data_IF_078803861628
#
_entry.id   IF_078803861628
#
_cell.length_a   1.000
_cell.length_b   1.000
_cell.length_c   1.000
_cell.angle_alpha   90.00
_cell.angle_beta   90.00
_cell.angle_gamma   90.00
#
_symmetry.space_group_name_H-M   'P 1'
#
loop_
_entity.id
_entity.type
_entity.pdbx_description
1 polymer ?
#
# COMPACT_ATOMS: atom_id res chain seq x y z
N UNK A 1 -12.87 23.38 -2.17
CA UNK A 1 -13.62 24.24 -1.10
C UNK A 1 -14.74 24.60 -1.48
N UNK A 2 -15.91 24.91 -0.84
CA UNK A 2 -17.49 25.18 -1.06
C UNK A 2 -17.10 26.69 -0.54
N UNK A 3 -18.18 27.64 -1.21
CA UNK A 3 -18.75 29.10 -1.29
C UNK A 3 -18.92 28.94 0.54
N UNK A 4 -19.43 28.05 1.03
CA UNK A 4 -19.87 28.25 2.67
C UNK A 4 -18.35 28.30 3.47
N UNK A 5 -17.26 27.94 2.90
CA UNK A 5 -15.63 28.26 3.39
C UNK A 5 -15.36 26.79 3.75
N UNK A 6 -15.98 25.95 3.74
CA UNK A 6 -16.08 24.43 4.34
C UNK A 6 -14.60 24.13 2.98
N UNK A 7 -13.64 23.11 3.74
CA UNK A 7 -12.67 22.42 2.96
C UNK A 7 -12.48 21.37 3.01
N UNK A 8 -12.76 20.22 2.17
CA UNK A 8 -12.87 18.45 2.48
C UNK A 8 -11.61 18.39 1.90
N UNK A 9 -10.64 17.47 2.58
CA UNK A 9 -9.44 16.72 2.45
C UNK A 9 -9.85 15.13 1.76
N UNK A 10 -9.46 15.36 0.61
CA UNK A 10 -9.01 13.93 -0.05
C UNK A 10 -7.69 13.53 -0.85
N UNK A 11 -7.26 12.11 -0.60
CA UNK A 11 -5.84 11.80 -1.01
C UNK A 11 -5.74 10.19 -2.01
N UNK A 12 -4.68 10.47 -2.66
CA UNK A 12 -4.55 9.32 -3.70
C UNK A 12 -2.73 9.65 -3.84
N UNK A 13 -2.61 8.51 -4.11
CA UNK A 13 -0.84 8.10 -4.50
C UNK A 13 -0.32 7.66 -5.95
N UNK A 14 0.66 7.53 -6.53
CA UNK A 14 1.56 7.26 -7.64
C UNK A 14 0.89 8.33 -8.67
N UNK A 15 1.59 8.08 -9.24
CA UNK A 15 1.47 9.04 -10.79
C UNK A 15 0.98 10.67 -10.35
N UNK A 16 1.74 11.63 -9.70
CA UNK A 16 0.34 12.65 -9.20
C UNK A 16 0.35 13.55 -10.10
N UNK A 17 1.28 13.73 -10.69
CA UNK A 17 1.00 14.96 -12.34
C UNK A 17 -0.17 14.47 -13.22
N UNK A 18 -0.02 13.29 -13.43
CA UNK A 18 -1.08 12.63 -14.33
C UNK A 18 -2.52 12.57 -13.63
N UNK A 19 -2.52 12.43 -12.15
CA UNK A 19 -3.82 12.03 -11.69
C UNK A 19 -4.43 14.07 -11.52
N UNK A 20 -3.04 14.98 -10.55
CA UNK A 20 -3.50 16.30 -10.60
C UNK A 20 -4.14 16.57 -12.10
N UNK A 21 -3.70 16.44 -13.19
CA UNK A 21 -4.04 16.58 -14.59
C UNK A 21 -5.33 16.07 -15.35
N UNK A 22 -5.87 14.98 -14.56
CA UNK A 22 -6.67 14.48 -14.54
C UNK A 22 -8.13 15.05 -13.95
N UNK A 23 -7.85 15.48 -12.81
CA UNK A 23 -8.37 16.41 -11.90
C UNK A 23 -8.97 17.70 -12.69
N UNK A 24 -7.75 18.63 -12.62
CA UNK A 24 -8.16 19.61 -13.48
C UNK A 24 -9.16 19.70 -14.46
N UNK A 25 -8.44 18.85 -15.28
CA UNK A 25 -9.42 18.97 -16.52
C UNK A 25 -10.17 18.06 -16.66
N UNK A 26 -10.55 17.10 -15.87
CA UNK A 26 -12.00 16.32 -16.33
C UNK A 26 -13.08 16.51 -14.98
N UNK A 27 -12.69 16.13 -13.33
CA UNK A 27 -13.55 16.49 -12.68
C UNK A 27 -13.57 17.53 -12.25
N UNK A 28 -12.78 18.80 -12.27
CA UNK A 28 -13.27 19.90 -11.54
C UNK A 28 -14.37 20.86 -12.56
N UNK A 29 -14.17 20.61 -14.12
CA UNK A 29 -15.33 21.68 -15.11
C UNK A 29 -16.73 20.61 -14.81
N UNK A 30 -16.72 19.70 -14.08
CA UNK A 30 -18.04 19.02 -13.89
C UNK A 30 -18.08 19.28 -12.65
N UNK A 31 -17.81 19.98 -11.23
CA UNK A 31 -17.91 19.51 -10.13
C UNK A 31 -17.96 20.77 -9.81
N UNK A 32 -17.42 22.14 -10.29
CA UNK A 32 -17.97 23.38 -10.07
C UNK A 32 -19.03 23.72 -9.84
N UNK A 33 -19.55 24.59 -8.91
CA UNK A 33 -20.98 24.93 -8.96
C UNK A 33 -21.50 24.24 -8.32
N UNK A 34 -21.31 22.88 -8.52
CA UNK A 34 -22.46 21.45 -8.19
C UNK A 34 -22.67 21.83 -6.66
N UNK A 35 -23.83 20.68 -5.93
CA UNK A 35 -23.75 20.47 -4.53
C UNK A 35 -23.02 19.73 -3.63
N UNK A 36 -21.63 19.24 -3.30
CA UNK A 36 -21.23 18.62 -2.79
C UNK A 36 -21.02 17.39 -2.00
N UNK A 37 -23.07 17.61 -1.61
CA UNK A 37 -23.70 16.53 -0.73
C UNK A 37 -24.28 15.51 -1.66
N UNK A 38 -24.35 15.72 -2.52
CA UNK A 38 -24.69 14.65 -3.61
C UNK A 38 -23.73 13.67 -4.25
N UNK A 39 -23.05 13.02 -3.24
CA UNK A 39 -21.32 12.48 -3.32
C UNK A 39 -22.01 11.28 -4.54
N UNK A 40 -22.92 10.23 -4.32
CA UNK A 40 -23.27 8.98 -5.11
C UNK A 40 -23.56 9.74 -6.59
N UNK A 41 -23.77 10.73 -7.07
CA UNK A 41 -24.36 11.47 -7.89
C UNK A 41 -22.81 11.77 -8.68
N UNK A 42 -22.07 12.36 -8.04
CA UNK A 42 -20.60 12.78 -8.53
C UNK A 42 -20.45 11.57 -8.81
N UNK A 43 -20.30 10.48 -7.51
CA UNK A 43 -19.43 9.23 -7.86
C UNK A 43 -19.49 8.34 -9.06
N UNK A 44 -21.23 8.18 -9.26
CA UNK A 44 -21.58 7.84 -10.84
C UNK A 44 -21.11 8.76 -11.74
N UNK A 45 -21.54 9.74 -11.92
CA UNK A 45 -21.02 10.64 -12.95
C UNK A 45 -19.31 10.56 -13.16
N UNK A 46 -18.74 10.90 -12.33
CA UNK A 46 -16.97 10.80 -12.73
C UNK A 46 -16.83 9.32 -13.16
N UNK A 47 -17.69 8.46 -12.58
CA UNK A 47 -17.22 7.40 -12.99
C UNK A 47 -17.42 6.59 -14.90
N UNK A 48 -18.59 7.54 -14.70
CA UNK A 48 -19.56 6.49 -16.20
C UNK A 48 -19.92 8.02 -17.35
N UNK A 49 -20.15 8.87 -16.80
CA UNK A 49 -21.26 9.91 -17.65
C UNK A 49 -20.58 10.90 -18.28
N UNK A 50 -19.05 11.41 -17.26
CA UNK A 50 -18.39 12.60 -17.73
C UNK A 50 -16.99 12.01 -19.13
N UNK A 51 -15.78 12.85 -18.73
CA UNK A 51 -14.75 12.48 -19.78
C UNK A 51 -14.72 10.92 -19.99
N UNK A 52 -14.95 10.18 -18.82
CA UNK A 52 -15.26 8.38 -18.90
C UNK A 52 -15.88 7.42 -19.68
N UNK A 53 -17.04 8.38 -20.01
CA UNK A 53 -17.96 7.31 -20.79
C UNK A 53 -17.51 6.52 -21.83
N UNK A 54 -16.37 6.51 -22.52
CA UNK A 54 -16.09 6.29 -23.43
C UNK A 54 -14.87 5.20 -23.17
N UNK A 55 -14.33 5.21 -21.90
CA UNK A 55 -13.20 4.93 -21.24
C UNK A 55 -13.67 3.49 -20.80
N UNK A 56 -13.08 2.39 -21.76
CA UNK A 56 -13.99 0.96 -20.39
C UNK A 56 -13.07 0.68 -19.66
N UNK A 57 -13.80 -0.01 -18.77
CA UNK A 57 -13.23 -1.45 -17.14
C UNK A 57 -12.53 -2.36 -18.22
N UNK A 58 -11.31 -2.54 -18.22
CA UNK A 58 -10.62 -2.06 -16.65
C UNK A 58 -9.41 -1.30 -17.60
N UNK A 59 -9.24 -0.61 -18.44
CA UNK A 59 -8.43 0.26 -18.85
C UNK A 59 -8.42 1.56 -17.63
N UNK A 60 -9.06 1.67 -17.36
CA UNK A 60 -9.33 3.04 -16.24
C UNK A 60 -8.03 3.22 -14.85
N UNK A 61 -7.36 4.04 -14.81
CA UNK A 61 -6.60 3.53 -13.65
C UNK A 61 -6.24 4.85 -12.91
N UNK A 62 -5.93 6.17 -13.93
CA UNK A 62 -5.58 7.57 -13.13
C UNK A 62 -6.85 7.82 -12.61
N UNK A 63 -7.98 7.75 -13.43
CA UNK A 63 -9.31 8.23 -13.09
C UNK A 63 -10.05 7.42 -11.92
N UNK A 64 -9.78 6.22 -11.73
CA UNK A 64 -9.86 5.61 -10.40
C UNK A 64 -9.44 6.16 -9.06
N UNK A 65 -8.23 6.53 -9.59
CA UNK A 65 -7.58 7.39 -8.20
C UNK A 65 -8.03 8.59 -8.36
N UNK A 66 -7.92 9.55 -9.05
CA UNK A 66 -8.80 10.91 -8.95
C UNK A 66 -10.02 11.06 -8.84
N UNK A 67 -10.83 10.11 -9.09
CA UNK A 67 -12.19 9.93 -8.80
C UNK A 67 -11.82 9.49 -7.09
N UNK A 68 -11.36 8.55 -6.45
CA UNK A 68 -11.34 8.35 -5.35
C UNK A 68 -10.82 9.50 -4.40
N UNK A 69 -9.80 10.35 -4.84
CA UNK A 69 -9.83 11.36 -4.09
C UNK A 69 -10.25 12.65 -3.68
N UNK A 70 -11.57 12.95 -5.28
CA UNK A 70 -12.42 13.60 -4.66
C UNK A 70 -13.41 12.95 -4.07
N UNK A 71 -14.04 11.50 -4.12
CA UNK A 71 -14.83 10.47 -3.26
C UNK A 71 -14.74 11.23 -1.55
N UNK A 72 -13.28 10.82 -1.72
CA UNK A 72 -12.78 10.92 -0.05
C UNK A 72 -12.88 12.37 0.26
N UNK A 73 -12.18 13.43 -0.52
CA UNK A 73 -12.60 14.77 -0.10
C UNK A 73 -14.47 15.26 0.32
N UNK A 74 -15.07 14.50 -0.48
CA UNK A 74 -16.86 15.12 -0.30
C UNK A 74 -16.97 14.60 0.41
N UNK A 75 -16.86 12.98 0.97
CA UNK A 75 -17.35 12.58 2.24
C UNK A 75 -16.70 13.40 3.68
N UNK A 76 -15.46 13.58 3.48
CA UNK A 76 -15.18 14.61 4.52
C UNK A 76 -15.83 16.44 4.96
N UNK A 77 -16.26 16.68 3.43
CA UNK A 77 -17.21 17.92 3.46
C UNK A 77 -18.35 17.49 4.35
N UNK A 78 -18.86 16.48 3.98
CA UNK A 78 -20.14 16.14 4.50
C UNK A 78 -19.95 15.70 5.75
N UNK A 79 -18.80 15.12 6.41
CA UNK A 79 -18.38 15.05 7.97
C UNK A 79 -18.70 16.46 8.34
N UNK A 80 -17.96 17.38 7.79
CA UNK A 80 -17.77 18.95 8.55
C UNK A 80 -18.26 19.65 8.25
N UNK A 81 -19.71 19.65 7.14
CA UNK A 81 -20.86 20.39 7.42
C UNK A 81 -22.01 19.80 8.55
N UNK A 82 -21.80 18.45 8.98
CA UNK A 82 -22.57 18.16 10.16
C UNK A 82 -22.48 18.23 11.09
N UNK A 83 -20.89 18.51 11.53
CA UNK A 83 -19.76 18.66 12.73
C UNK A 83 -20.58 17.17 13.13
N UNK A 84 -19.75 16.10 12.19
CA UNK A 84 -19.74 14.59 12.58
C UNK A 84 -18.60 13.77 12.51
N UNK A 85 -18.40 13.12 13.18
CA UNK A 85 -17.32 12.36 12.59
C UNK A 85 -17.60 11.55 11.61
N UNK A 86 -16.18 11.38 10.38
CA UNK A 86 -16.77 10.01 9.33
C UNK A 86 -17.13 8.99 9.39
N UNK A 87 -16.71 8.59 10.70
CA UNK A 87 -17.43 7.42 10.87
C UNK A 87 -18.55 7.09 11.30
N UNK A 88 -19.71 8.21 11.91
CA UNK A 88 -20.88 8.17 12.44
C UNK A 88 -21.57 8.67 11.11
N UNK A 89 -21.42 9.36 10.03
CA UNK A 89 -21.73 9.48 8.77
C UNK A 89 -21.69 8.20 8.43
N UNK A 90 -20.54 7.54 8.16
CA UNK A 90 -20.76 6.37 7.64
C UNK A 90 -21.61 5.18 8.38
N UNK A 91 -22.52 4.99 9.38
CA UNK A 91 -23.55 4.67 10.22
C UNK A 91 -22.70 4.18 11.53
N UNK A 92 -21.60 4.92 12.02
CA UNK A 92 -21.32 4.21 13.61
C UNK A 92 -20.02 3.51 13.43
N UNK A 93 -19.34 3.10 14.33
CA UNK A 93 -18.34 1.81 14.39
C UNK A 93 -18.70 0.83 14.68
N UNK A 94 -18.16 -0.13 14.48
CA UNK A 94 -18.28 -1.47 14.80
C UNK A 94 -17.60 -1.88 15.84
N UNK A 95 -16.17 -0.82 16.07
CA UNK A 95 -15.23 -1.32 16.85
C UNK A 95 -14.66 -0.25 17.42
N UNK A 96 -14.19 -0.38 19.01
CA UNK A 96 -13.37 0.65 19.26
C UNK A 96 -12.05 1.25 19.45
N UNK A 97 -11.30 -0.41 18.59
CA UNK A 97 -9.84 -0.26 18.47
C UNK A 97 -9.93 -1.62 17.41
N UNK A 98 -9.31 -0.78 16.55
CA UNK A 98 -8.23 -1.82 15.27
C UNK A 98 -6.95 -1.96 15.46
N UNK A 99 -6.60 -2.94 15.28
CA UNK A 99 -5.26 -3.62 14.89
C UNK A 99 -4.44 -3.10 13.73
N UNK A 100 -3.32 -2.69 14.15
CA UNK A 100 -2.46 -2.33 13.50
C UNK A 100 -0.73 -3.57 13.07
N UNK A 101 -0.68 -2.83 12.26
CA UNK A 101 0.68 -3.24 11.70
C UNK A 101 1.75 -2.91 11.18
N UNK A 102 3.21 -2.53 11.19
CA UNK A 102 3.94 -2.02 10.41
C UNK A 102 4.53 -2.81 9.54
N UNK A 103 4.30 -1.72 8.30
CA UNK A 103 4.98 -2.67 7.23
C UNK A 103 6.51 -2.30 7.08
N UNK A 104 7.29 -1.82 7.75
CA UNK A 104 8.55 -1.62 7.61
C UNK A 104 9.10 -1.24 6.13
N UNK A 105 8.86 -0.01 6.01
CA UNK A 105 9.19 0.77 4.99
C UNK A 105 10.15 1.95 5.51
N UNK A 106 10.86 2.51 4.78
CA UNK A 106 11.85 3.41 4.61
C UNK A 106 10.87 5.00 4.77
N UNK A 107 11.39 5.93 5.74
CA UNK A 107 11.10 7.44 5.52
C UNK A 107 11.27 7.62 4.53
N UNK A 108 12.08 7.75 3.59
CA UNK A 108 11.95 8.49 2.01
C UNK A 108 11.60 7.29 1.05
N UNK A 109 10.77 6.30 1.34
CA UNK A 109 9.62 5.44 0.57
C UNK A 109 8.99 6.57 -0.23
N UNK A 110 9.13 7.22 -1.26
CA UNK A 110 8.62 7.86 -2.20
C UNK A 110 8.75 6.98 -3.71
N UNK A 111 7.74 6.65 -3.92
CA UNK A 111 7.37 6.04 -5.30
C UNK A 111 7.68 7.55 -6.59
N UNK A 112 9.09 7.54 -6.71
CA UNK A 112 9.01 8.59 -7.82
C UNK A 112 8.87 8.01 -9.31
N UNK A 113 8.13 7.95 -9.83
CA UNK A 113 7.87 7.71 -10.89
C UNK A 113 9.16 7.19 -12.17
N UNK A 114 10.46 7.84 -11.46
CA UNK A 114 11.57 7.65 -12.73
C UNK A 114 12.66 6.76 -12.18
N UNK A 115 12.05 5.56 -10.87
CA UNK A 115 12.83 4.93 -9.92
C UNK A 115 12.69 3.20 -10.22
N UNK A 116 12.70 2.53 -11.58
CA UNK A 116 12.33 0.95 -11.33
C UNK A 116 13.96 0.52 -11.20
N UNK A 117 14.69 1.34 -10.57
CA UNK A 117 15.85 0.67 -9.94
C UNK A 117 16.31 1.22 -8.38
N UNK A 118 15.34 2.08 -8.06
CA UNK A 118 15.70 2.40 -6.52
C UNK A 118 15.49 1.38 -5.48
N UNK A 119 14.50 0.46 -5.67
CA UNK A 119 14.60 -0.16 -4.26
C UNK A 119 15.94 -1.27 -4.18
N UNK A 120 17.18 -1.20 -5.31
CA UNK A 120 18.27 -2.01 -4.90
C UNK A 120 19.43 -0.50 -5.17
N UNK A 121 18.79 0.35 -5.47
CA UNK A 121 19.91 1.69 -5.19
C UNK A 121 19.64 2.42 -3.80
N UNK A 122 18.58 2.75 -3.12
CA UNK A 122 18.14 2.90 -1.77
C UNK A 122 18.73 2.35 -0.60
N UNK A 123 18.62 0.67 -0.99
CA UNK A 123 20.04 -0.01 -0.34
C UNK A 123 21.14 0.54 -0.41
N UNK A 124 21.49 1.52 -1.15
CA UNK A 124 22.75 1.27 -1.10
C UNK A 124 23.25 3.43 -0.79
N UNK A 125 22.00 4.04 -0.85
CA UNK A 125 22.31 5.03 -1.08
C UNK A 125 22.21 6.26 0.52
N UNK A 126 21.77 5.62 1.25
CA UNK A 126 20.99 6.04 2.85
C UNK A 126 22.72 6.59 3.19
N UNK A 127 23.53 7.44 2.72
CA UNK A 127 24.73 8.03 3.82
C UNK A 127 24.17 8.65 5.30
N UNK A 128 23.28 9.29 4.73
CA UNK A 128 22.50 9.89 6.40
C UNK A 128 22.28 9.16 7.63
N UNK A 129 23.44 8.76 8.24
CA UNK A 129 23.64 7.60 9.62
C UNK A 129 22.27 7.95 11.10
N UNK A 130 21.48 9.06 10.86
CA UNK A 130 20.97 9.21 11.99
C UNK A 130 18.99 9.19 11.99
N UNK A 131 18.85 8.45 10.73
CA UNK A 131 17.11 8.29 10.75
C UNK A 131 17.11 6.70 11.20
N UNK A 132 16.61 6.19 11.79
CA UNK A 132 16.09 4.83 12.12
C UNK A 132 15.31 4.21 10.86
N UNK A 133 16.05 3.30 10.22
CA UNK A 133 15.23 2.98 8.57
C UNK A 133 14.99 1.77 8.99
N UNK A 134 13.72 1.01 9.27
CA UNK A 134 12.87 -0.41 9.07
C UNK A 134 12.92 -1.25 7.95
N UNK A 135 12.78 -0.24 6.89
CA UNK A 135 13.71 -1.22 5.32
C UNK A 135 14.66 -1.55 5.38
N UNK A 136 15.32 -1.08 6.15
CA UNK A 136 17.48 -1.54 6.33
C UNK A 136 17.72 -2.67 7.91
N UNK A 137 16.41 -2.29 8.69
CA UNK A 137 16.48 -2.97 9.92
C UNK A 137 16.19 -4.64 9.37
N UNK A 138 14.77 -4.18 8.81
CA UNK A 138 14.34 -5.81 8.51
C UNK A 138 15.40 -6.42 7.56
N UNK A 139 16.10 -5.88 6.83
CA UNK A 139 17.19 -6.91 6.36
C UNK A 139 18.29 -7.05 7.30
N UNK A 140 18.86 -5.94 7.66
CA UNK A 140 19.97 -6.70 8.25
C UNK A 140 19.99 -6.91 10.02
N UNK A 141 18.66 -6.16 10.44
CA UNK A 141 18.31 -6.68 11.61
C UNK A 141 17.37 -7.02 12.21
N UNK A 142 16.58 -7.88 11.65
CA UNK A 142 14.64 -8.02 11.93
C UNK A 142 15.09 -8.66 13.41
N UNK A 143 15.49 -8.72 14.24
CA UNK A 143 15.11 -9.21 15.19
C UNK A 143 14.87 -8.40 16.33
N UNK A 144 16.08 -7.41 16.12
CA UNK A 144 15.85 -6.03 16.80
C UNK A 144 15.08 -5.26 16.59
N UNK A 145 14.30 -5.07 15.22
CA UNK A 145 13.41 -4.11 14.67
C UNK A 145 11.93 -4.78 15.36
N UNK A 146 12.18 -6.08 14.95
CA UNK A 146 10.49 -6.64 15.53
C UNK A 146 10.57 -6.17 17.69
N UNK A 147 11.68 -6.51 18.51
CA UNK A 147 12.30 -6.19 19.33
C UNK A 147 11.18 -4.78 19.42
N UNK A 148 11.82 -3.68 19.12
CA UNK A 148 11.51 -2.71 19.17
C UNK A 148 10.19 -2.19 18.79
N UNK A 149 9.46 -2.73 17.75
CA UNK A 149 7.82 -2.37 17.34
C UNK A 149 7.46 -3.12 18.73
N UNK A 150 7.86 -4.80 19.03
CA UNK A 150 7.00 -4.28 20.50
C UNK A 150 6.74 -4.20 21.50
N UNK A 151 8.09 -3.15 21.94
CA UNK A 151 8.59 -2.48 22.73
C UNK A 151 7.55 -0.71 22.82
N UNK A 152 7.01 -0.97 21.59
CA UNK A 152 6.37 0.21 20.86
C UNK A 152 4.29 -0.16 21.52
N UNK A 153 4.41 -1.13 21.24
CA UNK A 153 3.15 -2.01 21.37
C UNK A 153 2.66 -2.39 20.34
N UNK A 154 3.34 -2.14 19.04
CA UNK A 154 2.57 -2.87 18.00
C UNK A 154 3.31 -4.54 18.02
N UNK A 155 1.77 -5.25 17.48
CA UNK A 155 2.51 -6.49 17.23
C UNK A 155 2.57 -7.31 16.26
N UNK A 156 2.51 -6.91 15.14
CA UNK A 156 2.26 -7.66 13.93
C UNK A 156 3.04 -6.39 12.76
N UNK A 157 4.06 -7.55 12.13
CA UNK A 157 5.42 -6.41 11.17
C UNK A 157 4.78 -7.53 9.48
N UNK A 158 5.27 -6.53 8.81
CA UNK A 158 5.28 -6.67 7.22
C UNK A 158 6.40 -6.40 7.07
N UNK A 159 7.35 -7.52 6.43
CA UNK A 159 8.57 -7.55 5.56
C UNK A 159 8.67 -8.03 4.34
N UNK A 160 9.52 -8.11 3.40
CA UNK A 160 10.02 -7.75 2.04
C UNK A 160 11.34 -8.68 1.99
N UNK A 161 11.08 -10.40 2.31
CA UNK A 161 12.59 -11.08 2.40
C UNK A 161 13.12 -11.57 1.18
N UNK A 162 12.21 -11.30 0.24
CA UNK A 162 12.68 -12.32 -1.08
C UNK A 162 12.47 -11.09 -2.04
N UNK A 163 12.28 -10.19 -2.31
CA UNK A 163 11.94 -8.81 -3.13
C UNK A 163 13.47 -9.00 -3.91
N UNK A 164 14.47 -8.54 -3.45
CA UNK A 164 15.85 -8.35 -4.07
C UNK A 164 16.00 -9.90 -4.99
N UNK A 165 16.08 -10.53 -4.99
CA UNK A 165 16.12 -12.28 -5.50
C UNK A 165 14.89 -12.11 -6.53
N UNK A 166 13.91 -11.52 -6.84
CA UNK A 166 12.77 -11.45 -7.97
C UNK A 166 13.33 -10.69 -9.08
N UNK A 167 14.14 -9.37 -8.43
CA UNK A 167 14.22 -8.46 -9.56
C UNK A 167 15.62 -9.07 -10.60
N UNK A 168 16.48 -10.04 -9.68
CA UNK A 168 17.33 -10.70 -10.62
C UNK A 168 16.71 -11.72 -11.63
N UNK A 169 15.71 -12.55 -11.09
CA UNK A 169 15.33 -13.50 -12.14
C UNK A 169 14.43 -13.43 -12.94
N UNK A 170 13.67 -11.56 -12.54
CA UNK A 170 12.31 -11.44 -13.14
C UNK A 170 10.92 -12.24 -12.81
N UNK A 171 11.44 -12.26 -11.49
CA UNK A 171 10.02 -13.54 -10.93
C UNK A 171 10.25 -14.77 -10.78
N UNK A 172 11.03 -15.54 -12.19
CA UNK A 172 10.86 -16.70 -12.72
C UNK A 172 11.16 -18.23 -12.14
N UNK A 173 12.69 -17.46 -11.23
CA UNK A 173 13.14 -18.49 -10.42
C UNK A 173 13.81 -17.94 -8.90
N UNK A 174 13.43 -18.92 -7.91
CA UNK A 174 14.72 -17.96 -7.01
C UNK A 174 15.27 -19.36 -7.21
N UNK A 175 16.78 -19.13 -6.24
CA UNK A 175 17.40 -20.06 -5.93
C UNK A 175 17.45 -20.86 -4.79
N UNK A 176 18.06 -21.87 -4.21
CA UNK A 176 18.38 -22.23 -2.94
C UNK A 176 19.11 -21.42 -1.89
N UNK A 177 19.86 -20.88 -2.22
CA UNK A 177 21.28 -20.37 -1.21
C UNK A 177 20.62 -18.76 -1.13
N UNK A 178 19.31 -17.98 -2.25
CA UNK A 178 18.27 -16.83 -2.32
C UNK A 178 17.17 -17.51 -1.18
N UNK A 179 16.83 -18.22 -1.47
CA UNK A 179 15.30 -18.82 -0.75
C UNK A 179 16.04 -18.73 0.72
N UNK A 180 17.11 -19.53 1.18
CA UNK A 180 18.00 -19.48 2.28
C UNK A 180 18.53 -18.44 3.42
N UNK A 181 18.74 -17.20 2.00
CA UNK A 181 18.65 -15.92 2.99
C UNK A 181 17.50 -15.25 3.02
N UNK A 182 16.50 -15.13 2.56
CA UNK A 182 14.91 -14.62 2.64
C UNK A 182 14.34 -15.28 3.83
N UNK A 183 14.63 -16.88 4.10
CA UNK A 183 14.07 -17.24 4.97
C UNK A 183 14.60 -17.10 6.02
N UNK A 184 16.20 -16.69 6.18
CA UNK A 184 17.37 -16.42 7.75
C UNK A 184 16.22 -15.30 8.45
N UNK A 185 16.21 -14.49 7.40
CA UNK A 185 15.32 -12.93 8.02
C UNK A 185 13.90 -13.12 9.12
N UNK A 186 13.09 -13.99 8.22
CA UNK A 186 12.27 -14.62 9.03
C UNK A 186 12.36 -15.58 10.36
N UNK A 187 13.40 -16.77 10.22
CA UNK A 187 14.07 -17.20 11.35
C UNK A 187 14.17 -16.44 12.29
N UNK A 188 15.36 -15.24 11.84
CA UNK A 188 15.89 -14.43 13.43
C UNK A 188 15.10 -13.54 13.73
N UNK A 189 13.87 -13.04 13.45
CA UNK A 189 12.52 -12.89 14.36
C UNK A 189 12.10 -13.46 15.19
N UNK A 190 11.51 -14.84 14.17
CA UNK A 190 11.31 -15.89 15.40
C UNK A 190 12.20 -16.29 16.01
N UNK A 191 13.00 -16.42 16.13
CA UNK A 191 14.46 -16.60 16.97
C UNK A 191 14.10 -15.21 18.41
N UNK A 192 14.28 -14.08 17.87
CA UNK A 192 14.35 -12.83 19.03
C UNK A 192 13.39 -12.85 19.46
N UNK A 193 11.96 -13.17 19.09
CA UNK A 193 10.66 -12.58 19.59
C UNK A 193 9.33 -13.88 19.58
N UNK A 194 10.31 -14.81 19.11
CA UNK A 194 8.92 -16.40 19.16
C UNK A 194 7.27 -15.81 18.44
N UNK A 195 6.23 -16.35 18.90
CA UNK A 195 5.32 -15.41 18.19
C UNK A 195 4.93 -14.56 18.82
N UNK A 196 5.32 -13.99 19.57
CA UNK A 196 4.58 -12.51 20.36
C UNK A 196 4.36 -11.29 18.71
N UNK A 197 4.96 -11.75 17.83
CA UNK A 197 4.74 -10.39 16.68
C UNK A 197 3.94 -11.31 15.45
N UNK A 198 2.96 -10.76 15.25
CA UNK A 198 2.81 -11.80 13.51
C UNK A 198 3.36 -11.32 12.65
N UNK A 199 3.88 -12.36 11.72
CA UNK A 199 4.81 -11.67 10.63
C UNK A 199 4.08 -11.90 9.66
N UNK A 200 3.42 -10.64 8.70
CA UNK A 200 3.30 -10.64 7.18
C UNK A 200 4.29 -10.86 6.12
N UNK A 201 4.30 -11.47 5.00
CA UNK A 201 4.72 -11.54 4.26
C UNK A 201 4.44 -10.18 2.81
N UNK A 202 5.30 -9.27 2.16
CA UNK A 202 4.71 -8.97 0.36
C UNK A 202 5.75 -9.36 -0.04
N UNK A 203 5.43 -9.53 -1.32
CA UNK A 203 5.68 -9.89 -2.78
C UNK A 203 6.23 -9.50 -3.92
N UNK A 204 4.72 -8.04 -3.60
CA UNK A 204 4.77 -7.02 -4.84
C UNK A 204 4.44 -7.64 -6.29
N UNK A 205 4.13 -8.53 -6.06
CA UNK A 205 3.13 -9.05 -7.44
C UNK A 205 4.53 -9.54 -8.48
N UNK A 206 5.99 -9.81 -7.91
CA UNK A 206 7.19 -10.13 -8.17
C UNK A 206 6.88 -11.45 -9.20
N UNK A 207 6.68 -11.97 -8.48
CA UNK A 207 7.14 -14.10 -9.04
C UNK A 207 5.65 -14.60 -9.65
N UNK A 208 6.50 -15.50 -10.56
CA UNK A 208 5.66 -16.31 -10.88
C UNK A 208 4.97 -17.19 -9.90
N UNK A 209 4.16 -17.86 -10.71
CA UNK A 209 3.52 -19.58 -9.44
C UNK A 209 4.53 -20.16 -9.19
N UNK A 210 5.34 -20.69 -10.04
CA UNK A 210 6.08 -21.93 -9.77
C UNK A 210 7.27 -21.23 -8.17
N UNK A 211 7.74 -20.26 -8.50
CA UNK A 211 8.68 -20.15 -7.25
C UNK A 211 7.81 -19.51 -6.31
N UNK A 212 6.76 -18.66 -6.29
CA UNK A 212 6.12 -18.48 -5.09
C UNK A 212 5.51 -19.55 -4.51
N UNK A 213 5.07 -20.71 -5.03
CA UNK A 213 4.66 -21.99 -4.72
C UNK A 213 5.66 -22.51 -3.61
N UNK A 214 7.20 -22.20 -4.20
CA UNK A 214 8.45 -22.67 -3.77
C UNK A 214 9.08 -22.22 -2.17
N UNK A 215 8.76 -21.02 -2.39
CA UNK A 215 8.75 -20.04 -1.31
C UNK A 215 7.74 -20.43 -0.32
N UNK A 216 6.19 -20.14 -0.58
CA UNK A 216 4.68 -20.41 0.16
C UNK A 216 5.27 -21.36 1.34
N UNK A 217 5.57 -23.22 0.29
CA UNK A 217 6.23 -24.31 0.92
C UNK A 217 6.76 -23.93 2.09
N UNK A 218 8.02 -23.36 2.16
CA UNK A 218 9.43 -23.49 3.14
C UNK A 218 8.97 -21.95 4.16
N UNK A 219 8.09 -21.06 3.95
CA UNK A 219 7.82 -20.13 4.51
C UNK A 219 6.75 -20.66 5.87
N UNK A 220 5.95 -22.06 5.51
CA UNK A 220 5.12 -22.68 6.36
C UNK A 220 5.41 -22.73 7.69
N UNK A 221 6.81 -23.38 8.23
CA UNK A 221 7.16 -23.35 9.00
C UNK A 221 7.51 -22.49 10.52
N UNK A 222 7.18 -21.18 9.61
CA UNK A 222 7.24 -19.31 10.47
C UNK A 222 6.20 -19.54 11.30
N UNK A 223 4.76 -20.01 10.92
CA UNK A 223 3.59 -19.33 11.29
C UNK A 223 3.40 -17.80 10.62
N UNK A 224 3.44 -17.70 9.62
CA UNK A 224 3.55 -16.08 9.06
C UNK A 224 1.66 -15.74 8.92
N UNK A 225 1.46 -14.80 8.87
CA UNK A 225 -0.23 -14.56 9.11
C UNK A 225 -1.21 -14.27 7.78
N UNK A 226 -0.29 -13.82 6.72
CA UNK A 226 -0.61 -13.85 5.58
C UNK A 226 0.58 -13.79 4.63
N UNK A 227 0.62 -13.98 3.18
CA UNK A 227 1.33 -13.50 2.23
C UNK A 227 0.53 -12.52 1.08
N UNK A 228 1.13 -11.54 0.86
CA UNK A 228 0.55 -10.30 0.19
C UNK A 228 1.26 -10.29 -0.97
N UNK A 229 0.42 -10.06 -1.96
CA UNK A 229 0.37 -10.39 -3.44
C UNK A 229 1.48 -11.18 -4.18
N UNK A 230 1.17 -12.43 -3.95
CA UNK A 230 2.30 -13.84 -3.73
C UNK A 230 2.84 -13.99 -5.49
N UNK A 231 2.23 -13.72 -6.11
CA UNK A 231 2.28 -13.62 -7.58
C UNK A 231 1.89 -12.77 -8.57
N UNK A 232 2.55 -12.73 -9.59
CA UNK A 232 2.11 -11.55 -10.98
C UNK A 232 0.27 -11.75 -11.03
N UNK A 233 -0.13 -10.73 -10.72
CA UNK A 233 -1.74 -10.67 -10.78
C UNK A 233 -2.70 -10.83 -12.54
N UNK A 234 -1.19 -10.65 -13.62
CA UNK A 234 -1.21 -10.96 -14.86
C UNK A 234 -2.37 -11.93 -15.24
N UNK A 235 -1.94 -12.92 -14.43
CA UNK A 235 -2.58 -14.41 -14.59
C UNK A 235 -3.54 -14.80 -13.66
N UNK A 236 -4.81 -14.64 -13.40
CA UNK A 236 -6.10 -15.11 -12.77
C UNK A 236 -6.05 -16.14 -12.39
N UNK A 237 -5.65 -17.12 -13.19
CA UNK A 237 -5.78 -18.75 -12.68
C UNK A 237 -4.80 -18.59 -12.39
N UNK A 238 -3.74 -18.48 -11.80
CA UNK A 238 -2.67 -18.78 -10.92
C UNK A 238 -3.28 -18.58 -9.35
N UNK A 239 -4.16 -17.39 -9.33
CA UNK A 239 -4.83 -17.07 -7.77
C UNK A 239 -5.96 -18.13 -7.19
#
# INVERSE_FOLDING_TARGET
HTDEGLTGLGETFRNPNAIVSYIHESCAPYLLGKDPLRINEHADNLLNWTANRYIGYPTRSVEYRGNSAIDIALWDLKAKSSNLKLVDILGGPCRDKIPIYNTCAASGYNWDANSSSRLVSELKSNQNKESYDDLELQTKNPGDLAQSLLDEGIKAMKIWPFDEFAFISKGQMISSPDLKKGLDRIKRIRDAVGSNIDIMLEYHSLWQLAPALKIAKHVDEFDVFWHEDPINMAHLKDL
#
